data_IF_028071178640
#
_entry.id   IF_028071178640
#
_cell.length_a   1.000
_cell.length_b   1.000
_cell.length_c   1.000
_cell.angle_alpha   90.00
_cell.angle_beta   90.00
_cell.angle_gamma   90.00
#
_symmetry.space_group_name_H-M   'P 1'
#
loop_
_entity.id
_entity.type
_entity.pdbx_description
1 polymer ?
#
# COMPACT_ATOMS: atom_id res chain seq x y z
N UNK A 1 -36.57 -12.73 -0.86
CA UNK A 1 -34.96 -12.69 -0.61
C UNK A 1 -34.29 -11.99 0.04
N UNK A 2 -33.41 -12.92 0.25
CA UNK A 2 -32.17 -12.29 1.45
C UNK A 2 -31.69 -10.54 1.37
N UNK A 3 -31.93 -10.12 2.09
CA UNK A 3 -31.56 -8.53 2.84
C UNK A 3 -30.01 -8.54 2.41
N UNK A 4 -29.41 -7.50 1.66
CA UNK A 4 -28.09 -7.49 1.80
C UNK A 4 -27.44 -7.11 2.97
N UNK A 5 -26.57 -8.21 3.83
CA UNK A 5 -26.07 -7.72 4.94
C UNK A 5 -24.82 -6.44 5.11
N UNK A 6 -25.55 -5.41 5.80
CA UNK A 6 -24.71 -4.05 5.90
C UNK A 6 -23.73 -4.68 7.19
N UNK A 7 -22.55 -4.08 6.39
CA UNK A 7 -21.26 -4.36 6.51
C UNK A 7 -21.28 -2.91 7.74
N UNK A 8 -20.16 -4.08 9.24
CA UNK A 8 -20.34 -2.96 9.61
C UNK A 8 -19.45 -1.31 9.72
N UNK A 9 -19.54 -0.95 10.66
CA UNK A 9 -19.17 0.70 10.24
C UNK A 9 -17.83 0.33 10.75
N UNK A 10 -16.76 0.73 9.39
CA UNK A 10 -15.55 0.35 9.95
C UNK A 10 -14.52 1.70 10.24
N UNK A 11 -13.93 1.83 11.39
CA UNK A 11 -13.51 2.92 12.07
C UNK A 11 -12.20 3.34 11.54
N UNK A 12 -12.06 4.42 10.76
CA UNK A 12 -11.25 5.33 10.05
C UNK A 12 -9.90 4.50 10.87
N UNK A 13 -8.74 4.00 10.40
CA UNK A 13 -7.70 3.79 10.96
C UNK A 13 -6.17 4.76 10.36
N UNK A 14 -5.47 4.89 11.15
CA UNK A 14 -4.38 5.53 10.30
C UNK A 14 -4.38 7.40 10.57
N UNK A 15 -3.56 8.52 9.90
CA UNK A 15 -3.94 9.88 9.99
C UNK A 15 -4.20 9.88 8.65
N UNK A 16 -4.88 11.48 9.22
CA UNK A 16 -5.58 12.17 7.75
C UNK A 16 -4.37 12.86 7.31
N UNK A 17 -4.28 12.07 5.27
CA UNK A 17 -3.04 12.86 4.93
C UNK A 17 -3.76 14.29 4.27
N UNK A 18 -2.56 15.04 4.11
CA UNK A 18 -2.89 16.48 3.30
C UNK A 18 -3.59 15.93 2.12
N UNK A 19 -4.38 16.93 1.72
CA UNK A 19 -5.22 16.75 0.10
C UNK A 19 -3.88 16.66 -1.06
N UNK A 20 -2.83 16.99 -0.69
CA UNK A 20 -1.48 17.49 -1.67
C UNK A 20 -1.08 16.00 -1.62
N UNK A 21 -0.88 15.49 -0.73
CA UNK A 21 -0.30 14.27 -0.70
C UNK A 21 -1.20 13.01 -1.21
N UNK A 22 -2.56 13.01 -0.76
CA UNK A 22 -3.70 12.08 -1.63
C UNK A 22 -3.71 12.83 -3.05
N UNK A 23 -3.28 13.57 -3.79
CA UNK A 23 -3.73 13.82 -4.52
C UNK A 23 -2.19 13.42 -5.98
N UNK A 24 -1.30 13.35 -4.99
CA UNK A 24 0.02 12.81 -5.51
C UNK A 24 0.06 11.87 -5.54
N UNK A 25 -0.83 10.87 -4.35
CA UNK A 25 -0.95 9.12 -4.58
C UNK A 25 -1.65 8.66 -5.71
N UNK A 26 -2.41 9.54 -5.81
CA UNK A 26 -3.36 9.12 -7.05
C UNK A 26 -3.30 9.41 -8.66
N UNK A 27 -2.42 10.22 -8.70
CA UNK A 27 -1.76 10.59 -9.80
C UNK A 27 -0.72 9.51 -10.16
N UNK A 28 0.07 9.27 -9.01
CA UNK A 28 1.13 8.13 -9.23
C UNK A 28 0.18 6.65 -9.09
N UNK A 29 -0.67 6.69 -8.54
CA UNK A 29 -1.67 5.39 -9.03
C UNK A 29 -1.98 5.38 -10.52
N UNK A 30 -2.38 6.37 -10.94
CA UNK A 30 -2.88 6.14 -12.28
C UNK A 30 -1.93 6.16 -13.21
N UNK A 31 -0.45 6.84 -13.48
CA UNK A 31 0.96 6.94 -13.77
C UNK A 31 1.27 5.35 -13.90
N UNK A 32 0.88 4.47 -13.04
CA UNK A 32 1.71 3.38 -12.82
C UNK A 32 0.39 1.82 -13.09
N UNK A 33 -0.93 2.67 -13.45
CA UNK A 33 -1.88 1.10 -13.72
C UNK A 33 -2.03 0.90 -12.70
N UNK A 34 -2.12 0.97 -11.64
CA UNK A 34 -2.30 0.52 -10.12
C UNK A 34 -3.51 1.32 -9.68
N UNK A 35 -3.69 -0.02 -8.91
CA UNK A 35 -5.36 0.66 -7.69
C UNK A 35 -4.66 1.53 -6.33
N UNK A 36 -4.96 2.25 -5.68
CA UNK A 36 -4.03 2.52 -4.38
C UNK A 36 -3.90 1.72 -3.50
N UNK A 37 -4.67 0.66 -3.31
CA UNK A 37 -4.39 -0.65 -2.26
C UNK A 37 -3.09 -1.14 -2.65
N UNK A 38 -2.68 -1.47 -3.91
CA UNK A 38 -1.71 -1.92 -4.61
C UNK A 38 -0.56 -0.94 -3.98
N UNK A 39 -0.90 0.15 -4.74
CA UNK A 39 0.29 1.20 -4.49
C UNK A 39 0.62 1.26 -2.89
N UNK A 40 -0.20 1.22 -1.60
CA UNK A 40 -0.51 1.23 -0.42
C UNK A 40 0.69 -0.14 0.09
N UNK A 41 0.28 -1.49 -0.85
CA UNK A 41 0.66 -2.74 -0.54
C UNK A 41 2.09 -2.63 -0.69
N UNK A 42 2.54 -2.21 -1.80
CA UNK A 42 3.68 -2.26 -2.50
C UNK A 42 4.97 -1.46 -1.37
N UNK A 43 4.10 -0.26 -0.94
CA UNK A 43 4.78 0.50 -0.27
C UNK A 43 5.68 0.26 0.88
N UNK A 44 4.12 -0.58 1.78
CA UNK A 44 4.08 -1.29 2.76
C UNK A 44 5.36 -2.50 3.14
N UNK A 45 5.63 -2.74 1.63
CA UNK A 45 6.41 -4.27 1.85
C UNK A 45 7.99 -3.49 1.36
N UNK A 46 7.70 -2.29 0.70
CA UNK A 46 9.16 -1.79 0.64
C UNK A 46 9.83 -1.33 1.80
N UNK A 47 8.75 -0.94 2.59
CA UNK A 47 9.15 -0.51 3.93
C UNK A 47 9.55 -1.70 5.58
N UNK A 48 9.08 -2.83 4.94
CA UNK A 48 9.27 -4.05 5.66
C UNK A 48 10.41 -5.11 5.25
N UNK A 49 11.31 -4.19 4.47
CA UNK A 49 12.11 -5.18 3.22
C UNK A 49 11.20 -6.44 2.58
N UNK A 50 10.29 -6.63 2.51
CA UNK A 50 9.60 -7.53 1.40
C UNK A 50 9.48 -7.51 0.07
N UNK A 51 9.51 -8.56 -0.66
CA UNK A 51 9.38 -8.32 -2.21
C UNK A 51 8.41 -8.00 -2.44
N UNK A 52 7.90 -7.06 -3.57
CA UNK A 52 7.05 -5.88 -3.93
C UNK A 52 5.35 -6.93 -4.39
N UNK A 53 5.57 -8.18 -4.86
CA UNK A 53 4.67 -8.87 -4.87
C UNK A 53 4.91 -10.46 -4.01
N UNK A 54 3.60 -11.46 -3.72
CA UNK A 54 4.28 -12.59 -2.28
C UNK A 54 4.93 -13.09 -3.46
N UNK A 55 4.26 -13.60 -4.69
CA UNK A 55 4.79 -14.57 -5.48
C UNK A 55 5.62 -14.37 -6.44
N UNK A 56 6.49 -13.23 -6.25
CA UNK A 56 8.12 -12.79 -6.96
C UNK A 56 9.01 -13.57 -5.93
N UNK A 57 9.87 -13.67 -6.38
CA UNK A 57 11.66 -14.53 -5.46
C UNK A 57 11.99 -12.93 -4.60
N UNK A 58 12.65 -13.05 -3.83
CA UNK A 58 13.20 -11.56 -3.18
C UNK A 58 14.26 -11.40 -3.79
N UNK A 59 14.46 -10.16 -4.66
CA UNK A 59 15.10 -9.48 -5.34
C UNK A 59 16.13 -8.98 -4.42
N UNK A 60 17.01 -9.39 -3.67
CA UNK A 60 18.19 -9.11 -2.57
C UNK A 60 18.46 -7.67 -3.38
N UNK A 61 17.94 -6.80 -1.69
CA UNK A 61 18.84 -5.76 -1.60
C UNK A 61 20.06 -6.00 -1.09
N UNK A 62 20.94 -6.65 -2.05
CA UNK A 62 22.35 -6.61 -1.45
C UNK A 62 22.96 -4.95 -1.10
N UNK A 63 23.00 -4.51 -0.02
CA UNK A 63 23.51 -3.19 0.47
C UNK A 63 22.71 -2.52 1.80
N UNK A 64 22.22 -3.16 2.54
CA UNK A 64 21.61 -2.36 3.73
C UNK A 64 22.30 -3.02 4.99
N UNK A 65 23.78 -2.74 5.03
CA UNK A 65 24.29 -2.75 6.28
C UNK A 65 23.03 -1.80 7.61
N UNK A 66 22.44 -2.82 8.26
CA UNK A 66 22.27 -2.75 9.73
C UNK A 66 23.01 -1.51 10.61
N UNK A 67 22.55 -0.75 10.83
CA UNK A 67 23.62 0.40 11.84
C UNK A 67 23.77 -0.79 13.50
N UNK A 68 24.67 -0.91 13.84
CA UNK A 68 24.99 -1.76 15.15
C UNK A 68 23.96 -1.26 16.25
#
# INVERSE_FOLDING_TARGET
MARPAKLPPTKPVGIALSREVVAALDEAAKTRGLNKRQLFEIALRRELDLPAYPDLPHHDREGLKRPA
#
